data_IF_357957074953
#
_entry.id   IF_357957074953
#
_cell.length_a   1.000
_cell.length_b   1.000
_cell.length_c   1.000
_cell.angle_alpha   90.00
_cell.angle_beta   90.00
_cell.angle_gamma   90.00
#
_symmetry.space_group_name_H-M   'P 1'
#
loop_
_entity.id
_entity.type
_entity.pdbx_description
1 polymer ?
#
# COMPACT_ATOMS: atom_id res chain seq x y z
N UNK A 1 -3.51 -6.06 -0.74
CA UNK A 1 -4.31 -5.18 0.44
C UNK A 1 -3.45 -4.36 0.36
N UNK A 2 -3.79 -2.79 0.30
CA UNK A 2 -3.50 -1.75 0.54
C UNK A 2 -3.72 -1.17 1.77
N UNK A 3 -3.21 -0.57 3.12
CA UNK A 3 -3.61 0.14 4.24
C UNK A 3 -2.82 1.21 4.81
N UNK A 4 -3.59 2.49 5.09
CA UNK A 4 -2.59 3.55 5.18
C UNK A 4 -2.85 4.17 6.65
N UNK A 5 -2.18 4.83 7.55
CA UNK A 5 -2.34 5.31 8.57
C UNK A 5 -0.96 5.20 9.20
N UNK A 6 -1.39 6.47 10.12
CA UNK A 6 -0.13 7.72 10.48
C UNK A 6 1.20 7.82 9.66
N UNK A 7 0.86 8.53 8.33
CA UNK A 7 1.47 8.59 7.60
C UNK A 7 2.59 7.31 7.08
N UNK A 8 2.06 6.27 7.42
CA UNK A 8 2.73 5.00 6.29
C UNK A 8 1.91 3.94 6.20
N UNK A 9 2.04 3.92 4.78
CA UNK A 9 1.42 2.67 4.07
C UNK A 9 1.99 1.58 4.12
N UNK A 10 1.64 0.46 3.72
CA UNK A 10 1.44 -0.74 3.97
C UNK A 10 0.74 -1.38 2.71
N UNK A 11 1.57 -2.55 1.75
CA UNK A 11 0.91 -3.60 1.29
C UNK A 11 1.29 -4.79 1.07
N UNK A 12 0.10 -5.88 1.60
CA UNK A 12 0.18 -7.47 2.05
C UNK A 12 -0.45 -7.76 0.42
N UNK A 13 0.77 -8.35 -0.19
CA UNK A 13 0.70 -9.04 -1.56
C UNK A 13 -0.27 -10.30 -1.46
N UNK A 14 -1.28 -10.28 -2.22
CA UNK A 14 -1.90 -11.14 -2.16
C UNK A 14 -1.77 -12.95 -2.70
N UNK A 15 -0.55 -12.58 -3.92
CA UNK A 15 0.15 -14.16 -4.06
C UNK A 15 0.81 -14.85 -2.87
N UNK A 16 1.59 -14.19 -2.41
CA UNK A 16 2.37 -14.49 -1.57
C UNK A 16 1.97 -14.73 -0.20
N UNK A 17 1.38 -13.53 0.26
CA UNK A 17 0.61 -12.83 1.60
C UNK A 17 1.43 -11.91 2.41
N UNK A 18 2.83 -11.56 1.69
CA UNK A 18 4.11 -11.24 2.06
C UNK A 18 3.74 -9.27 2.27
N UNK A 19 3.66 -8.79 3.08
CA UNK A 19 3.55 -7.36 3.71
C UNK A 19 4.96 -6.60 3.62
N UNK A 20 4.64 -5.84 2.75
CA UNK A 20 5.50 -4.92 2.58
C UNK A 20 5.44 -3.09 2.95
N UNK A 21 6.51 -2.18 3.32
CA UNK A 21 6.70 -0.82 3.09
C UNK A 21 6.32 -0.30 1.48
N UNK A 22 5.02 0.81 1.65
CA UNK A 22 4.97 1.58 0.08
C UNK A 22 5.43 2.91 0.35
N UNK A 23 6.17 3.42 -0.60
CA UNK A 23 6.41 4.51 -0.82
C UNK A 23 5.61 5.76 -0.79
N UNK A 24 5.23 6.61 0.08
CA UNK A 24 4.52 7.83 0.43
C UNK A 24 4.00 8.24 -1.14
N UNK A 25 3.20 7.89 -1.19
CA UNK A 25 2.58 8.80 -2.71
C UNK A 25 1.45 9.51 -2.15
N UNK A 26 1.23 10.39 -2.47
CA UNK A 26 -0.42 11.26 -2.49
C UNK A 26 -1.61 10.78 -3.19
N UNK A 27 -1.27 10.09 -4.35
CA UNK A 27 -1.89 9.72 -4.84
C UNK A 27 -2.85 8.27 -4.56
N UNK A 28 -2.09 7.33 -3.86
CA UNK A 28 -2.64 6.17 -3.27
C UNK A 28 -2.67 6.21 -1.72
N UNK A 29 -2.61 7.55 -1.06
CA UNK A 29 -3.19 8.20 -0.07
C UNK A 29 -4.52 8.12 0.05
N UNK A 30 -4.35 9.65 -0.98
CA UNK A 30 -5.90 9.90 -1.27
C UNK A 30 -7.20 8.71 -1.98
N UNK A 31 -6.46 7.81 -2.67
CA UNK A 31 -7.36 6.28 -3.22
C UNK A 31 -7.82 5.87 -2.11
N UNK A 32 -7.33 5.14 -0.81
CA UNK A 32 -7.39 4.46 -0.19
C UNK A 32 -8.35 5.57 0.75
N UNK A 33 -8.36 6.34 1.28
CA UNK A 33 -9.16 7.38 1.95
C UNK A 33 -10.30 7.33 1.21
N UNK A 34 -10.24 7.62 -0.11
CA UNK A 34 -11.56 7.78 -0.98
C UNK A 34 -12.43 6.05 -0.74
N UNK A 35 -11.89 5.06 -1.00
CA UNK A 35 -11.70 3.74 -1.20
C UNK A 35 -12.85 3.13 0.19
N UNK A 36 -11.62 3.75 1.32
CA UNK A 36 -12.13 2.84 3.10
C UNK A 36 -13.18 2.93 3.08
N UNK A 37 -14.08 3.94 3.11
CA UNK A 37 -15.45 4.24 3.66
C UNK A 37 -15.70 5.15 4.78
N UNK A 38 -15.73 4.20 5.83
CA UNK A 38 -15.82 5.21 7.19
C UNK A 38 -15.06 3.96 8.14
N UNK A 39 -14.63 2.91 7.54
CA UNK A 39 -13.77 1.71 8.23
C UNK A 39 -12.13 2.02 8.23
N UNK A 40 -11.43 1.99 9.16
CA UNK A 40 -10.24 1.89 8.74
C UNK A 40 -9.90 0.31 8.99
N UNK A 41 -10.01 -0.36 7.48
CA UNK A 41 -9.86 -1.90 7.15
C UNK A 41 -9.00 -1.82 5.37
N UNK A 42 -7.85 -2.40 5.96
CA UNK A 42 -7.15 -2.79 4.24
C UNK A 42 -8.16 -2.89 3.12
N UNK A 43 -7.86 -1.90 1.64
CA UNK A 43 -8.38 -2.31 0.58
C UNK A 43 -8.21 -3.16 -0.60
N UNK A 44 -8.09 -4.28 -0.99
CA UNK A 44 -7.87 -4.32 -2.50
C UNK A 44 -7.27 -3.33 -3.31
N UNK A 45 -5.66 -3.41 -3.56
CA UNK A 45 -5.53 -2.38 -4.23
C UNK A 45 -4.78 -3.52 -5.61
N UNK A 46 -4.81 -3.16 -7.03
CA UNK A 46 -4.68 -3.57 -7.86
C UNK A 46 -2.96 -2.15 -8.66
N UNK A 47 -1.79 -2.48 -8.33
CA UNK A 47 -1.16 -1.16 -8.96
C UNK A 47 0.31 -2.30 -9.79
N UNK A 48 0.61 -1.16 -10.91
CA UNK A 48 1.97 -1.95 -10.98
C UNK A 48 3.32 -0.90 -10.29
N UNK A 49 4.01 -1.70 -9.70
CA UNK A 49 5.23 -0.72 -9.06
C UNK A 49 6.39 -2.10 -9.54
N UNK A 50 7.68 -1.73 -8.55
CA UNK A 50 8.83 -1.53 -8.47
C UNK A 50 9.26 -2.15 -6.85
N UNK A 51 10.15 -2.61 -6.44
CA UNK A 51 10.80 -2.70 -5.43
C UNK A 51 12.19 -2.09 -5.41
N UNK A 52 12.38 -0.72 -4.45
CA UNK A 52 13.50 -0.26 -4.35
C UNK A 52 13.68 -0.04 -2.65
N UNK A 53 14.95 0.59 -1.89
CA UNK A 53 15.55 0.60 -0.89
C UNK A 53 15.44 2.32 -0.23
N UNK A 54 14.57 2.42 0.32
CA UNK A 54 14.01 3.99 0.95
C UNK A 54 14.48 3.65 2.36
N UNK A 55 14.96 4.72 3.19
CA UNK A 55 15.52 4.89 4.59
C UNK A 55 14.34 4.61 5.18
N UNK A 56 14.26 4.16 6.23
CA UNK A 56 13.10 3.68 7.29
C UNK A 56 13.56 4.71 8.56
N UNK A 57 11.99 6.05 8.37
CA UNK A 57 12.00 7.16 8.82
C UNK A 57 12.64 7.29 10.75
N UNK A 58 12.61 5.71 11.26
CA UNK A 58 12.50 5.91 12.53
C UNK A 58 14.28 5.20 12.79
N UNK A 59 14.80 4.47 11.93
CA UNK A 59 16.00 4.11 12.06
C UNK A 59 17.19 4.20 11.29
N UNK A 60 16.73 5.08 10.25
CA UNK A 60 17.53 5.55 8.96
C UNK A 60 17.82 4.48 8.29
N UNK A 61 17.80 2.64 8.47
CA UNK A 61 18.27 1.80 7.98
C UNK A 61 17.77 1.03 6.16
N UNK A 62 18.31 1.20 5.51
CA UNK A 62 17.40 0.80 4.06
C UNK A 62 16.28 -0.49 3.99
N UNK A 63 15.03 -0.38 4.05
CA UNK A 63 14.25 -1.00 3.85
C UNK A 63 13.45 -1.34 2.71
N UNK A 64 13.73 -2.34 2.26
CA UNK A 64 12.70 -3.16 1.13
C UNK A 64 11.26 -2.43 0.97
N UNK A 65 10.64 -1.47 -0.04
CA UNK A 65 10.19 -0.73 -0.17
C UNK A 65 9.10 -1.05 -1.74
N UNK A 66 7.67 -1.12 -1.55
CA UNK A 66 6.94 -1.12 -3.24
C UNK A 66 7.25 0.97 -3.13
N UNK A 67 7.41 1.13 -4.76
CA UNK A 67 6.88 1.67 -5.12
C UNK A 67 5.81 2.18 -6.32
N UNK A 68 4.93 2.30 -5.87
CA UNK A 68 4.07 2.80 -7.12
C UNK A 68 4.27 3.34 -8.46
N UNK A 69 4.32 2.96 -9.39
CA UNK A 69 4.34 3.71 -10.72
C UNK A 69 3.08 3.66 -11.95
N UNK A 70 2.38 2.83 -11.79
CA UNK A 70 1.26 3.13 -12.92
C UNK A 70 0.04 1.84 -11.93
N UNK A 71 -1.42 2.20 -13.07
CA UNK A 71 -2.34 1.39 -12.68
C UNK A 71 -2.86 1.15 -11.82
N UNK A 72 -2.93 2.31 -10.60
CA UNK A 72 -3.38 2.28 -9.24
C UNK A 72 -4.72 2.37 -9.18
N UNK A 73 -5.52 1.07 -8.63
CA UNK A 73 -6.93 0.95 -8.72
C UNK A 73 -7.43 0.15 -7.35
N UNK A 74 -7.89 1.49 -6.70
CA UNK A 74 -8.63 0.30 -5.50
C UNK A 74 -10.01 -0.19 -5.91
N UNK A 75 -10.27 -1.35 -5.03
CA UNK A 75 -11.31 -2.33 -5.15
C UNK A 75 -12.18 -2.53 -3.86
N UNK A 76 -12.93 -1.34 -3.61
CA UNK A 76 -13.73 -1.28 -2.22
C UNK A 76 -14.55 -2.80 -1.97
N UNK A 77 -14.53 -3.26 -1.08
CA UNK A 77 -15.41 -4.35 -0.84
C UNK A 77 -15.02 -5.67 -1.22
N UNK A 78 -13.68 -5.79 -2.11
CA UNK A 78 -12.89 -7.28 -1.84
C UNK A 78 -11.93 -7.68 -1.53
N UNK A 79 -11.54 -8.63 -1.25
CA UNK A 79 -10.45 -9.30 -0.38
C UNK A 79 -9.23 -9.87 -1.61
N UNK A 80 -8.16 -10.90 -1.17
CA UNK A 80 -7.58 -11.65 -1.80
C UNK A 80 -7.98 -12.54 -2.45
N UNK A 81 -8.94 -13.25 -1.95
CA UNK A 81 -9.84 -14.61 -2.00
C UNK A 81 -11.31 -14.64 -2.73
N UNK A 82 -11.56 -12.76 -3.12
CA UNK A 82 -12.59 -13.12 -4.27
C UNK A 82 -12.29 -13.27 -5.23
#
# INVERSE_FOLDING_TARGET
MYFYMADAATFTDCATGKQVSVASNAELERGYLAARGTSEKPVLLSVEGHFTLEANPDTHEPVKTLMADKEIKFIPGKSCTD
#
